data_IF_625565019819
#
_entry.id   IF_625565019819
#
_cell.length_a   1.000
_cell.length_b   1.000
_cell.length_c   1.000
_cell.angle_alpha   90.00
_cell.angle_beta   90.00
_cell.angle_gamma   90.00
#
_symmetry.space_group_name_H-M   'P 1'
#
loop_
_entity.id
_entity.type
_entity.pdbx_description
1 polymer ?
#
# COMPACT_ATOMS: atom_id res chain seq x y z
N UNK A 1 4.07 -4.37 -10.03
CA UNK A 1 5.16 -5.22 -9.00
C UNK A 1 6.07 -5.96 -9.86
N UNK A 2 7.09 -5.66 -10.58
CA UNK A 2 7.81 -6.90 -11.49
C UNK A 2 8.20 -7.81 -10.16
N UNK A 3 8.43 -9.12 -10.94
CA UNK A 3 9.30 -10.20 -9.86
C UNK A 3 10.22 -10.11 -8.97
N UNK A 4 11.35 -8.83 -9.73
CA UNK A 4 12.55 -8.26 -8.50
C UNK A 4 11.74 -7.04 -7.18
N UNK A 5 10.81 -6.43 -7.72
CA UNK A 5 10.10 -5.55 -6.94
C UNK A 5 8.91 -6.07 -5.86
N UNK A 6 9.17 -7.41 -6.22
CA UNK A 6 8.61 -8.34 -5.08
C UNK A 6 9.47 -8.94 -4.12
N UNK A 7 10.59 -9.18 -5.01
CA UNK A 7 11.32 -10.07 -4.09
C UNK A 7 11.80 -8.70 -2.49
N UNK A 8 12.06 -7.23 -3.52
CA UNK A 8 12.30 -6.44 -2.32
C UNK A 8 11.78 -6.09 -1.54
N UNK A 9 10.02 -6.66 -1.86
CA UNK A 9 8.98 -5.99 -1.03
C UNK A 9 9.17 -6.81 0.49
N UNK A 10 9.57 -8.76 -0.21
CA UNK A 10 9.47 -9.62 0.77
C UNK A 10 10.83 -9.48 1.42
N UNK A 11 11.96 -9.10 1.17
CA UNK A 11 12.78 -8.82 1.85
C UNK A 11 12.81 -7.53 3.03
N UNK A 12 12.78 -6.74 2.88
CA UNK A 12 11.80 -5.48 3.62
C UNK A 12 10.75 -6.34 4.64
N UNK A 13 10.02 -7.20 4.14
CA UNK A 13 8.96 -7.59 5.42
C UNK A 13 9.42 -8.66 6.16
N UNK A 14 10.18 -9.46 5.59
CA UNK A 14 11.24 -10.27 6.76
C UNK A 14 12.07 -9.84 7.86
N UNK A 15 12.97 -8.51 7.02
CA UNK A 15 13.80 -7.65 8.65
C UNK A 15 12.69 -7.16 8.93
N UNK A 16 11.66 -6.46 8.74
CA UNK A 16 10.09 -6.12 10.04
C UNK A 16 9.74 -7.39 10.68
N UNK A 17 9.57 -8.40 10.27
CA UNK A 17 9.52 -9.72 11.06
C UNK A 17 10.61 -10.45 11.60
N UNK A 18 11.65 -9.74 11.43
CA UNK A 18 13.09 -10.61 12.60
C UNK A 18 13.89 -11.15 12.11
N UNK A 19 13.85 -11.10 11.06
CA UNK A 19 14.90 -12.28 10.31
C UNK A 19 15.66 -11.35 10.40
N UNK A 20 17.07 -11.52 10.33
CA UNK A 20 18.38 -10.78 9.58
C UNK A 20 19.35 -11.59 8.90
N UNK A 21 20.57 -10.95 8.40
CA UNK A 21 21.20 -11.43 7.39
C UNK A 21 20.24 -11.74 6.28
N UNK A 22 19.57 -10.82 6.04
CA UNK A 22 18.60 -11.10 4.68
C UNK A 22 19.47 -10.80 3.59
N UNK A 23 19.64 -11.40 2.31
CA UNK A 23 20.40 -11.31 1.23
C UNK A 23 19.40 -11.43 0.03
N UNK A 24 19.49 -10.81 -1.05
CA UNK A 24 18.79 -11.85 -2.39
C UNK A 24 19.85 -12.36 -3.17
N UNK A 25 19.32 -13.46 -3.79
CA UNK A 25 20.42 -14.20 -4.57
C UNK A 25 20.94 -13.62 -5.19
N UNK A 26 21.80 -14.21 -6.36
CA UNK A 26 22.04 -13.94 -8.10
C UNK A 26 20.64 -14.24 -8.52
N UNK A 27 20.35 -13.32 -9.61
CA UNK A 27 19.46 -13.63 -10.77
C UNK A 27 19.08 -14.67 -11.39
N UNK A 28 20.89 -15.76 -11.78
CA UNK A 28 21.06 -16.75 -12.56
C UNK A 28 21.67 -17.59 -11.45
N UNK A 29 21.08 -19.20 -11.18
CA UNK A 29 22.24 -19.92 -10.51
C UNK A 29 21.47 -20.29 -9.34
N UNK A 30 20.67 -18.95 -8.72
CA UNK A 30 20.01 -19.22 -7.49
C UNK A 30 19.07 -20.73 -7.12
N UNK A 31 19.29 -21.67 -7.73
CA UNK A 31 18.48 -23.28 -7.73
C UNK A 31 17.56 -23.13 -6.81
N UNK A 32 16.84 -21.55 -7.08
CA UNK A 32 14.86 -21.58 -7.09
C UNK A 32 14.95 -21.28 -5.42
N UNK A 33 15.89 -20.50 -5.23
CA UNK A 33 16.02 -19.30 -3.89
C UNK A 33 16.71 -17.93 -3.87
N UNK A 34 15.32 -17.30 -3.62
CA UNK A 34 15.47 -15.79 -4.28
C UNK A 34 16.02 -14.96 -2.78
N UNK A 35 16.25 -15.42 -1.71
CA UNK A 35 16.07 -14.82 -0.63
C UNK A 35 17.01 -15.32 0.03
N UNK A 36 18.00 -15.56 1.33
CA UNK A 36 18.82 -16.22 2.22
C UNK A 36 18.29 -15.42 3.29
N UNK A 37 18.21 -15.72 4.40
CA UNK A 37 18.25 -14.95 5.91
C UNK A 37 18.15 -16.11 7.07
N UNK A 38 18.11 -15.79 8.01
CA UNK A 38 18.53 -15.79 9.34
C UNK A 38 17.43 -15.29 10.72
N UNK A 39 16.97 -16.40 11.31
CA UNK A 39 16.20 -16.13 12.29
C UNK A 39 16.57 -17.44 13.37
N UNK A 40 16.23 -16.81 14.86
CA UNK A 40 16.68 -17.64 16.20
C UNK A 40 17.70 -18.77 15.71
N UNK A 41 18.88 -18.52 14.97
CA UNK A 41 19.81 -19.34 14.20
C UNK A 41 19.69 -20.26 13.21
N UNK A 42 18.37 -20.65 12.39
CA UNK A 42 17.92 -21.23 11.74
C UNK A 42 17.98 -20.38 10.40
N UNK A 43 18.56 -20.96 9.85
CA UNK A 43 18.96 -20.60 8.61
C UNK A 43 18.17 -20.90 7.06
N UNK A 44 17.64 -20.18 6.45
CA UNK A 44 15.87 -19.95 5.81
C UNK A 44 16.25 -19.46 4.15
N UNK A 45 15.98 -20.27 3.32
CA UNK A 45 15.84 -20.15 1.92
C UNK A 45 14.37 -19.28 1.86
N UNK A 46 13.80 -18.34 1.23
CA UNK A 46 12.90 -17.86 0.47
C UNK A 46 13.16 -18.13 -1.31
N UNK A 47 11.79 -18.58 -2.01
CA UNK A 47 11.36 -18.72 -2.70
C UNK A 47 10.59 -18.21 -3.03
N UNK A 48 10.42 -16.42 -4.44
CA UNK A 48 9.36 -15.59 -4.39
C UNK A 48 8.40 -15.85 -5.83
N UNK A 49 7.70 -16.24 -5.73
CA UNK A 49 6.27 -16.62 -6.94
C UNK A 49 5.54 -15.24 -7.07
N UNK A 50 5.57 -14.49 -7.95
CA UNK A 50 4.79 -13.66 -8.28
C UNK A 50 4.18 -14.05 -9.41
N UNK A 51 2.83 -14.52 -9.44
CA UNK A 51 2.17 -15.34 -10.43
C UNK A 51 0.26 -14.58 -10.68
N UNK A 52 -0.12 -14.84 -11.32
CA UNK A 52 -1.89 -14.45 -11.29
C UNK A 52 -2.07 -15.75 -11.48
N UNK A 53 -1.78 -16.97 -11.47
CA UNK A 53 -2.40 -17.97 -12.02
C UNK A 53 -1.80 -18.83 -10.34
N UNK A 54 -2.62 -19.87 -9.74
CA UNK A 54 -1.72 -20.47 -8.80
C UNK A 54 -0.67 -21.39 -9.10
N UNK A 55 0.23 -21.65 -7.78
CA UNK A 55 1.46 -22.16 -7.99
C UNK A 55 1.44 -23.46 -7.96
N UNK A 56 2.00 -24.21 -9.37
CA UNK A 56 2.07 -25.43 -9.17
C UNK A 56 3.20 -26.05 -8.09
N UNK A 57 3.86 -27.61 -8.40
CA UNK A 57 4.55 -28.25 -7.46
C UNK A 57 6.09 -28.05 -7.88
N UNK A 58 6.20 -27.87 -9.07
CA UNK A 58 7.40 -26.88 -9.55
C UNK A 58 8.13 -25.96 -8.68
N UNK A 59 7.58 -25.11 -8.40
CA UNK A 59 8.18 -24.11 -7.17
C UNK A 59 8.75 -24.99 -5.89
N UNK A 60 8.02 -25.76 -5.28
CA UNK A 60 8.34 -26.28 -4.41
C UNK A 60 9.68 -27.40 -4.56
N UNK A 61 9.65 -28.09 -5.57
CA UNK A 61 10.95 -28.90 -6.45
C UNK A 61 11.97 -28.00 -5.90
N UNK A 62 11.82 -26.76 -6.82
CA UNK A 62 12.88 -25.99 -7.23
C UNK A 62 13.30 -25.31 -5.44
N UNK A 63 12.85 -25.21 -5.07
CA UNK A 63 12.81 -24.42 -3.50
C UNK A 63 13.76 -25.81 -2.62
N UNK A 64 13.26 -27.12 -2.98
CA UNK A 64 13.28 -28.10 -2.07
C UNK A 64 15.56 -28.42 -2.65
N UNK A 65 15.23 -28.29 -3.99
CA UNK A 65 16.73 -28.54 -4.36
C UNK A 65 17.73 -27.06 -4.11
N UNK A 66 17.23 -26.02 -3.89
CA UNK A 66 17.81 -25.09 -3.14
C UNK A 66 18.23 -25.20 -1.72
N UNK A 67 17.32 -26.43 -1.16
CA UNK A 67 17.79 -26.44 0.54
C UNK A 67 19.12 -26.76 0.58
N UNK A 68 19.50 -28.19 -0.11
CA UNK A 68 21.34 -28.64 -0.08
C UNK A 68 22.14 -27.83 -0.88
N UNK A 69 21.73 -26.92 -2.01
CA UNK A 69 22.77 -25.94 -2.42
C UNK A 69 23.31 -25.21 -1.56
N UNK A 70 22.40 -24.51 -0.65
CA UNK A 70 22.88 -23.34 0.03
C UNK A 70 23.24 -23.83 1.78
N UNK A 71 22.73 -25.32 2.18
CA UNK A 71 23.18 -25.64 2.97
C UNK A 71 22.04 -25.06 4.32
N UNK A 72 20.71 -24.83 3.86
CA UNK A 72 19.30 -24.90 4.61
C UNK A 72 18.72 -25.44 5.74
N UNK A 73 18.19 -24.95 6.51
CA UNK A 73 17.78 -26.00 7.49
C UNK A 73 16.39 -25.52 7.36
N UNK A 74 16.01 -24.68 6.77
CA UNK A 74 14.43 -24.65 6.15
C UNK A 74 13.89 -23.56 4.93
N UNK A 75 13.12 -24.58 4.07
CA UNK A 75 12.82 -23.40 2.63
C UNK A 75 11.35 -23.06 2.70
N UNK A 76 10.81 -21.85 2.19
CA UNK A 76 9.58 -21.28 1.99
C UNK A 76 9.15 -20.60 0.80
N UNK A 77 8.02 -21.09 0.76
CA UNK A 77 8.19 -20.63 -0.72
C UNK A 77 6.62 -19.51 -0.78
N UNK A 78 7.11 -18.07 -1.10
CA UNK A 78 6.13 -17.07 -0.97
C UNK A 78 5.57 -16.62 -2.44
N UNK A 79 4.25 -16.54 -2.15
CA UNK A 79 3.27 -15.80 -3.40
C UNK A 79 2.62 -14.97 -3.03
N UNK A 80 2.37 -14.33 -3.93
CA UNK A 80 0.63 -12.83 -4.21
C UNK A 80 -0.31 -13.86 -4.83
N UNK A 81 -0.06 -15.35 -4.81
CA UNK A 81 -1.15 -15.86 -5.53
C UNK A 81 -1.62 -16.97 -4.35
N UNK A 82 -2.16 -18.35 -5.01
CA UNK A 82 -2.73 -19.42 -4.15
C UNK A 82 -1.74 -20.62 -5.19
N UNK A 83 -1.57 -21.61 -3.83
CA UNK A 83 -0.77 -22.73 -4.32
C UNK A 83 -1.84 -23.79 -4.83
N UNK A 84 -1.34 -25.04 -5.58
CA UNK A 84 -2.32 -26.08 -6.00
C UNK A 84 -2.23 -27.32 -4.73
N UNK A 85 -3.45 -28.09 -4.69
CA UNK A 85 -3.61 -28.63 -3.81
C UNK A 85 -2.34 -29.87 -3.88
N UNK A 86 -2.07 -30.72 -5.19
CA UNK A 86 -0.75 -31.08 -5.18
C UNK A 86 0.67 -30.19 -5.17
N UNK A 87 0.41 -28.70 -4.82
CA UNK A 87 1.69 -28.09 -4.18
C UNK A 87 1.64 -27.89 -2.82
N UNK A 88 0.49 -28.29 -2.16
CA UNK A 88 0.39 -28.31 -0.48
C UNK A 88 0.51 -29.81 0.22
N UNK A 89 0.49 -30.29 -0.76
CA UNK A 89 0.62 -32.06 -0.49
C UNK A 89 2.18 -32.58 -0.77
N UNK A 90 2.91 -32.26 -1.65
CA UNK A 90 4.40 -32.45 -2.09
C UNK A 90 5.37 -31.17 -0.65
N UNK A 91 5.16 -30.09 -0.44
CA UNK A 91 5.31 -29.47 0.52
C UNK A 91 5.47 -29.95 2.07
N UNK A 92 3.96 -30.43 2.27
CA UNK A 92 3.73 -30.90 3.46
C UNK A 92 5.02 -32.12 3.72
N UNK A 93 5.29 -32.97 3.02
CA UNK A 93 6.08 -33.99 2.85
C UNK A 93 7.41 -34.04 2.69
N UNK A 94 8.03 -32.91 2.36
CA UNK A 94 9.41 -32.17 1.97
C UNK A 94 9.76 -31.06 3.42
N UNK A 95 8.49 -30.74 4.46
CA UNK A 95 8.85 -29.76 5.60
C UNK A 95 9.12 -28.42 4.75
N UNK A 96 8.65 -28.03 3.71
CA UNK A 96 8.44 -26.91 2.95
C UNK A 96 7.41 -25.67 3.48
N UNK A 97 7.34 -24.58 4.02
CA UNK A 97 6.39 -23.82 4.49
C UNK A 97 5.88 -22.96 3.31
N UNK A 98 4.65 -22.99 2.76
CA UNK A 98 4.06 -22.29 2.26
C UNK A 98 3.09 -21.10 2.50
N UNK A 99 3.76 -19.96 2.06
CA UNK A 99 2.79 -18.25 2.49
C UNK A 99 2.49 -18.07 0.98
N UNK A 100 0.83 -18.48 1.27
CA UNK A 100 0.03 -17.51 0.06
C UNK A 100 -0.22 -16.19 0.93
N UNK A 101 -1.28 -15.78 -0.72
CA UNK A 101 -1.67 -14.35 -0.52
C UNK A 101 -2.36 -13.96 0.81
N UNK A 102 -3.12 -14.78 1.64
CA UNK A 102 -3.85 -14.73 2.99
C UNK A 102 -2.86 -14.53 3.91
N UNK A 103 -2.06 -15.26 4.27
CA UNK A 103 -0.64 -15.24 4.95
C UNK A 103 0.06 -14.21 4.91
N UNK A 104 0.37 -13.93 3.38
CA UNK A 104 0.97 -12.61 3.11
C UNK A 104 0.62 -11.53 3.36
N UNK A 105 -0.31 -11.45 2.95
CA UNK A 105 -1.11 -10.07 3.85
C UNK A 105 -1.43 -9.96 5.04
N UNK A 106 -1.61 -10.98 5.98
CA UNK A 106 -1.95 -11.15 7.10
C UNK A 106 -0.27 -10.70 7.72
N UNK A 107 0.68 -11.04 7.33
CA UNK A 107 2.25 -10.25 7.72
C UNK A 107 2.53 -9.42 7.52
N UNK A 108 2.21 -8.53 5.88
CA UNK A 108 2.24 -6.99 5.51
C UNK A 108 1.55 -6.34 6.84
N UNK A 109 0.07 -6.59 6.79
CA UNK A 109 -0.40 -6.08 7.56
C UNK A 109 0.14 -5.57 9.12
N UNK A 110 0.90 -6.65 9.90
CA UNK A 110 1.26 -7.39 11.31
C UNK A 110 2.64 -5.70 11.03
N UNK A 111 3.28 -6.17 9.94
CA UNK A 111 4.59 -5.63 9.91
C UNK A 111 4.91 -3.75 9.44
N UNK A 112 3.60 -3.58 9.91
CA UNK A 112 3.16 -2.03 9.29
C UNK A 112 4.15 -1.71 8.35
N UNK A 113 4.44 -2.09 7.27
CA UNK A 113 5.18 -2.22 6.21
C UNK A 113 4.67 -0.72 5.40
N UNK A 114 3.20 -0.78 5.12
CA UNK A 114 2.60 0.32 4.16
C UNK A 114 1.50 0.88 5.09
N UNK A 115 1.86 1.49 6.77
CA UNK A 115 1.28 2.10 7.58
C UNK A 115 2.17 3.60 7.50
N UNK A 116 1.28 4.02 6.68
CA UNK A 116 1.89 5.52 5.87
C UNK A 116 1.02 6.01 7.43
N UNK A 117 1.76 6.81 8.59
CA UNK A 117 1.71 7.65 9.86
C UNK A 117 1.40 8.91 9.06
N UNK A 118 0.26 9.27 8.32
CA UNK A 118 -0.02 10.66 8.04
C UNK A 118 0.63 11.21 9.09
N UNK A 119 2.24 12.18 9.25
CA UNK A 119 2.22 12.97 9.72
C UNK A 119 1.26 14.03 10.88
N UNK A 120 1.69 14.22 11.86
CA UNK A 120 0.64 15.31 12.70
C UNK A 120 0.49 16.23 12.20
N UNK A 121 1.60 16.93 11.63
CA UNK A 121 1.61 18.33 10.37
C UNK A 121 -0.08 18.49 9.73
N UNK A 122 0.30 17.26 9.22
CA UNK A 122 -0.56 17.24 7.74
C UNK A 122 -2.12 17.22 8.67
N UNK A 123 -2.34 17.48 9.60
CA UNK A 123 -3.63 17.45 10.19
C UNK A 123 -3.77 18.86 10.47
N UNK A 124 -2.81 19.33 10.93
CA UNK A 124 -2.79 20.61 11.18
C UNK A 124 -3.35 21.89 10.15
N UNK A 125 -2.19 21.47 8.93
CA UNK A 125 -2.26 22.09 7.59
C UNK A 125 -3.88 22.07 6.95
N UNK A 126 -4.38 20.84 6.83
CA UNK A 126 -5.86 20.75 6.94
C UNK A 126 -6.96 21.44 7.74
N UNK A 127 -6.50 21.27 9.04
CA UNK A 127 -7.54 22.63 9.83
C UNK A 127 -7.09 23.92 9.34
N UNK A 128 -6.17 24.91 9.39
CA UNK A 128 -5.41 25.71 8.91
C UNK A 128 -6.31 25.96 7.21
N UNK A 129 -6.39 25.34 6.16
CA UNK A 129 -6.52 25.43 5.01
C UNK A 129 -8.29 25.59 5.45
N UNK A 130 -9.11 24.71 6.18
CA UNK A 130 -10.28 24.54 6.03
C UNK A 130 -10.47 26.14 7.04
N UNK A 131 -9.95 26.34 7.99
CA UNK A 131 -10.11 27.14 8.74
C UNK A 131 -10.14 28.55 7.52
N UNK A 132 -9.08 28.98 7.07
CA UNK A 132 -8.80 29.28 5.97
C UNK A 132 -10.08 29.77 4.57
N UNK A 133 -10.82 28.77 4.07
CA UNK A 133 -11.96 28.81 3.29
C UNK A 133 -12.63 29.10 4.16
N UNK A 134 -13.10 28.82 5.10
CA UNK A 134 -14.01 29.20 6.41
C UNK A 134 -14.13 30.84 6.35
N UNK A 135 -13.35 31.24 6.53
CA UNK A 135 -12.82 32.78 6.65
C UNK A 135 -13.40 33.57 5.21
N UNK A 136 -12.39 32.66 4.14
CA UNK A 136 -13.38 33.34 2.81
C UNK A 136 -14.62 33.40 3.00
N UNK A 137 -15.14 32.56 2.95
CA UNK A 137 -16.66 31.89 2.45
C UNK A 137 -17.81 33.24 3.85
N UNK A 138 -17.02 34.01 4.76
CA UNK A 138 -17.95 34.50 5.88
C UNK A 138 -17.72 36.10 5.24
N UNK A 139 -16.15 36.41 4.68
CA UNK A 139 -15.97 37.45 4.24
C UNK A 139 -16.91 37.38 2.70
N UNK A 140 -17.18 37.12 1.66
CA UNK A 140 -17.94 36.48 0.54
C UNK A 140 -19.28 36.60 0.85
N UNK A 141 -19.64 35.87 1.94
CA UNK A 141 -21.28 36.19 2.26
C UNK A 141 -21.80 37.78 2.89
N UNK A 142 -21.06 38.11 3.69
CA UNK A 142 -21.07 39.51 3.95
C UNK A 142 -21.21 40.76 2.71
N UNK A 143 -19.80 40.66 1.55
CA UNK A 143 -20.15 41.04 0.48
C UNK A 143 -21.28 41.51 -0.02
N UNK A 144 -21.97 39.57 -0.32
CA UNK A 144 -23.40 39.54 -0.93
C UNK A 144 -24.39 40.31 -0.17
N UNK A 145 -24.32 40.40 0.94
CA UNK A 145 -25.10 40.69 1.72
C UNK A 145 -25.63 42.48 1.51
N UNK A 146 -24.54 42.98 1.59
CA UNK A 146 -24.30 44.22 1.13
C UNK A 146 -24.68 44.74 -0.09
N UNK A 147 -24.23 43.54 -1.16
CA UNK A 147 -24.92 43.99 -2.35
C UNK A 147 -25.79 44.45 -2.61
N UNK A 148 -27.01 42.83 -2.27
CA UNK A 148 -28.28 42.77 -1.96
C UNK A 148 -29.64 43.62 -1.58
N UNK A 149 -28.80 44.03 -0.25
CA UNK A 149 -29.14 45.45 0.07
C UNK A 149 -28.76 47.23 -0.15
N UNK A 150 -27.76 46.63 -0.66
CA UNK A 150 -27.37 48.33 -2.15
C UNK A 150 -28.32 48.20 -3.35
N UNK A 151 -28.76 46.57 -3.68
CA UNK A 151 -29.73 46.53 -4.65
C UNK A 151 -31.04 46.85 -4.29
N UNK A 152 -31.36 46.37 -3.46
CA UNK A 152 -33.04 46.70 -2.48
C UNK A 152 -32.82 48.46 -2.32
N UNK A 153 -32.27 49.39 -2.15
CA UNK A 153 -32.14 50.58 -2.00
C UNK A 153 -31.78 51.47 -3.03
N UNK A 154 -31.40 51.09 -4.38
CA UNK A 154 -31.44 51.27 -5.50
C UNK A 154 -32.53 51.64 -6.00
N UNK A 155 -33.54 50.17 -5.72
CA UNK A 155 -34.61 50.19 -6.79
C UNK A 155 -35.55 50.70 -6.62
N UNK A 156 -36.18 51.50 -5.50
CA UNK A 156 -37.25 52.33 -5.04
C UNK A 156 -36.66 53.62 -6.04
N UNK A 157 -35.43 54.15 -5.85
CA UNK A 157 -35.03 55.50 -6.52
C UNK A 157 -35.52 55.41 -8.01
N UNK A 158 -35.30 54.16 -8.68
CA UNK A 158 -35.27 53.89 -10.38
C UNK A 158 -36.45 53.89 -10.58
N UNK A 159 -37.65 53.61 -9.37
CA UNK A 159 -39.51 53.22 -9.87
C UNK A 159 -39.43 54.96 -9.78
N UNK A 160 -39.18 55.58 -8.57
CA UNK A 160 -39.44 56.99 -8.46
C UNK A 160 -39.10 57.92 -9.27
N UNK A 161 -38.09 58.09 -10.32
CA UNK A 161 -37.69 58.20 -11.27
C UNK A 161 -38.33 58.70 -12.56
N UNK A 162 -38.32 57.18 -12.79
CA UNK A 162 -39.72 56.55 -13.99
C UNK A 162 -41.23 56.96 -13.93
N UNK A 163 -41.34 57.19 -13.16
CA UNK A 163 -42.60 57.39 -12.89
C UNK A 163 -42.84 59.21 -12.69
N UNK A 164 -41.88 59.75 -12.64
CA UNK A 164 -42.19 61.29 -12.90
C UNK A 164 -41.89 61.60 -14.10
N UNK A 165 -41.18 61.11 -14.88
CA UNK A 165 -41.32 61.45 -16.44
C UNK A 165 -42.44 61.03 -17.51
N UNK A 166 -43.38 60.22 -16.87
CA UNK A 166 -44.48 59.52 -17.59
C UNK A 166 -45.59 60.79 -17.30
N UNK A 167 -45.52 61.66 -15.96
CA UNK A 167 -46.60 62.55 -16.12
C UNK A 167 -46.12 64.26 -16.56
N UNK A 168 -45.20 64.20 -17.36
CA UNK A 168 -45.33 65.85 -17.96
C UNK A 168 -45.95 65.21 -19.56
#
# INVERSE_FOLDING_TARGET
LSGFEFELLIQKLLIKSGYHSVKITQASGDYGIDLLAKKNQVSYGFQCKRYQKNIGVSAIQQAYGGISYYHLDRAIVITNSYFTEAAYQLAAVNDILLIDRQKLLKMLKKSKLFSSQIPFYCYIVDIFIIGLFYYIYLQLRDLIYLSICLFHLLLPVSYTHLRAHETR
#
